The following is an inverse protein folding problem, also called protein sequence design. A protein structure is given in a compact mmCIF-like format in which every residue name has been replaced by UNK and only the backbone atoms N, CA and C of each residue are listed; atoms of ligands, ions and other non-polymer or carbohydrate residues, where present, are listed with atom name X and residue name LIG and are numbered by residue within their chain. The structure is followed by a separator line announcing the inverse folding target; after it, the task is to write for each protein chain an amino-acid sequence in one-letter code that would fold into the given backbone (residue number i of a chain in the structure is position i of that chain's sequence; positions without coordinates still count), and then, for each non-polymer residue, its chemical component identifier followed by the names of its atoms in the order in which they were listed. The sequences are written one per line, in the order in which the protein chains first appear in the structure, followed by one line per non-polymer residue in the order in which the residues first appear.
data_IF_375008686279
#
_entry.id   IF_375008686279
#
_cell.length_a   1.000
_cell.length_b   1.000
_cell.length_c   1.000
_cell.angle_alpha   90.00
_cell.angle_beta   90.00
_cell.angle_gamma   90.00
#
_symmetry.space_group_name_H-M   'P 1'
#
loop_
_entity.id
_entity.type
_entity.pdbx_description
1 polymer ?
#
# COMPACT_ATOMS: atom_id res chain seq x y z
N UNK A 1 -1.28 4.08 -5.74
CA UNK A 1 -1.71 3.25 -5.99
C UNK A 1 -3.01 4.10 -6.53
N UNK A 2 -2.53 3.75 -8.08
CA UNK A 2 -3.69 5.01 -9.14
C UNK A 2 -5.17 4.73 -8.13
N UNK A 3 -5.77 3.71 -7.84
CA UNK A 3 -7.42 4.14 -7.56
C UNK A 3 -7.42 4.40 -6.08
N UNK A 4 -6.47 4.65 -5.02
CA UNK A 4 -6.73 5.61 -4.19
C UNK A 4 -6.19 7.11 -4.73
N UNK A 5 -5.50 7.32 -5.34
CA UNK A 5 -5.02 8.56 -5.72
C UNK A 5 -5.91 9.26 -6.25
N UNK A 6 -6.83 8.45 -7.62
CA UNK A 6 -8.29 8.81 -8.33
C UNK A 6 -9.32 8.93 -7.41
N UNK A 7 -9.20 8.51 -6.05
CA UNK A 7 -10.56 8.69 -5.54
C UNK A 7 -10.53 10.12 -4.53
N UNK A 8 -9.39 10.54 -4.36
CA UNK A 8 -8.45 11.61 -3.40
C UNK A 8 -8.50 12.58 -4.39
N UNK A 9 -8.57 12.42 -5.40
CA UNK A 9 -8.61 13.86 -6.40
C UNK A 9 -10.00 14.19 -6.67
N UNK A 10 -10.79 13.02 -6.28
CA UNK A 10 -12.83 13.40 -6.77
C UNK A 10 -12.92 13.56 -5.50
N UNK A 11 -12.38 13.63 -4.33
CA UNK A 11 -13.30 13.80 -3.21
C UNK A 11 -13.88 12.51 -2.72
N UNK A 12 -13.40 11.09 -3.35
CA UNK A 12 -14.45 10.13 -2.84
C UNK A 12 -14.30 9.32 -1.79
N UNK A 13 -15.41 8.38 -1.17
CA UNK A 13 -15.27 7.92 0.39
C UNK A 13 -14.15 6.86 0.60
N UNK A 14 -13.38 6.78 1.50
CA UNK A 14 -12.66 5.82 1.33
C UNK A 14 -13.29 4.64 2.05
N UNK A 15 -13.43 3.41 1.49
CA UNK A 15 -14.46 2.81 1.94
C UNK A 15 -13.35 1.06 1.97
N UNK A 16 -13.09 0.60 3.24
CA UNK A 16 -12.33 -0.70 3.35
C UNK A 16 -13.13 -1.89 3.86
N UNK A 17 -13.24 -2.81 2.88
CA UNK A 17 -13.78 -4.27 2.98
C UNK A 17 -13.09 -4.90 3.67
N UNK A 18 -12.21 -5.15 3.91
CA UNK A 18 -11.67 -6.50 4.35
C UNK A 18 -11.02 -6.61 5.69
N UNK A 19 -10.50 -7.11 6.29
CA UNK A 19 -9.54 -7.03 7.76
C UNK A 19 -8.27 -7.73 7.31
N UNK A 20 -7.44 -7.93 8.49
CA UNK A 20 -6.21 -7.93 8.42
C UNK A 20 -5.82 -9.83 7.98
N UNK A 21 -6.66 -10.29 8.29
CA UNK A 21 -6.74 -12.07 8.17
C UNK A 21 -7.10 -11.85 6.62
N UNK A 22 -7.56 -10.81 5.93
CA UNK A 22 -8.05 -10.95 4.61
C UNK A 22 -9.33 -11.73 3.94
N UNK A 23 -10.01 -11.27 5.51
CA UNK A 23 -11.87 -11.45 5.33
C UNK A 23 -12.38 -10.38 5.31
N UNK A 24 -13.73 -10.40 4.41
CA UNK A 24 -14.46 -9.52 4.35
C UNK A 24 -15.06 -8.83 5.75
N UNK A 25 -15.35 -7.89 5.61
CA UNK A 25 -15.94 -7.31 6.53
C UNK A 25 -17.18 -6.58 6.73
N UNK A 26 -17.94 -5.89 7.30
CA UNK A 26 -19.19 -5.51 7.18
C UNK A 26 -19.48 -4.39 5.88
N UNK A 27 -19.18 -4.09 5.71
CA UNK A 27 -19.01 -2.83 4.39
C UNK A 27 -19.25 -3.94 2.89
N UNK A 28 -18.72 -5.36 2.76
CA UNK A 28 -19.22 -6.12 1.74
C UNK A 28 -20.67 -6.57 1.79
N UNK A 29 -21.08 -6.34 2.49
CA UNK A 29 -22.70 -6.84 2.41
C UNK A 29 -23.03 -8.18 2.73
N UNK A 30 -23.44 -8.90 1.78
CA UNK A 30 -23.87 -10.13 1.56
C UNK A 30 -22.76 -10.91 1.46
N UNK A 31 -21.56 -10.63 0.88
CA UNK A 31 -19.90 -11.35 1.49
C UNK A 31 -19.37 -11.54 2.94
N UNK A 32 -20.08 -10.57 3.85
CA UNK A 32 -18.98 -10.13 5.06
C UNK A 32 -19.19 -12.13 5.10
N UNK A 33 -17.77 -12.13 5.94
CA UNK A 33 -17.49 -13.23 6.85
C UNK A 33 -16.69 -14.11 5.69
N UNK A 34 -16.63 -13.93 4.46
CA UNK A 34 -15.45 -15.06 3.33
C UNK A 34 -14.45 -14.04 3.06
N UNK A 35 -13.41 -15.30 3.10
CA UNK A 35 -12.53 -14.82 2.90
C UNK A 35 -12.32 -14.31 1.55
N UNK A 36 -11.14 -13.32 1.18
CA UNK A 36 -11.01 -12.89 -0.23
C UNK A 36 -11.23 -13.58 -1.80
N UNK A 37 -10.58 -14.95 -1.59
CA UNK A 37 -10.79 -15.34 -3.02
C UNK A 37 -12.12 -16.04 -3.14
N UNK A 38 -12.52 -16.78 -1.96
CA UNK A 38 -14.01 -17.62 -1.59
C UNK A 38 -15.01 -16.50 -2.29
N UNK A 39 -14.80 -14.96 -1.82
CA UNK A 39 -15.83 -14.09 -2.42
C UNK A 39 -15.50 -13.92 -3.61
N UNK A 40 -14.66 -13.69 -4.32
CA UNK A 40 -14.23 -13.41 -5.76
C UNK A 40 -14.83 -14.30 -6.26
N UNK A 41 -14.81 -15.86 -6.09
CA UNK A 41 -15.73 -16.78 -6.83
C UNK A 41 -17.35 -16.41 -7.03
N UNK A 42 -17.84 -16.25 -5.33
CA UNK A 42 -19.28 -15.98 -5.08
C UNK A 42 -19.37 -14.25 -6.23
N UNK A 43 -19.01 -13.69 -6.03
CA UNK A 43 -19.32 -12.48 -6.99
C UNK A 43 -19.10 -12.81 -8.44
N UNK A 44 -18.40 -13.91 -8.77
CA UNK A 44 -18.62 -14.03 -10.54
C UNK A 44 -19.91 -14.96 -10.50
N UNK A 45 -19.90 -16.01 -9.90
CA UNK A 45 -21.37 -16.47 -10.08
C UNK A 45 -22.87 -15.59 -9.79
N UNK A 46 -22.69 -14.62 -8.97
CA UNK A 46 -23.79 -13.83 -8.52
C UNK A 46 -23.63 -13.11 -10.22
N UNK A 47 -22.83 -12.25 -10.17
CA UNK A 47 -22.53 -11.31 -11.91
C UNK A 47 -23.34 -12.37 -12.85
N UNK A 48 -23.19 -13.83 -12.90
CA UNK A 48 -23.83 -14.79 -13.75
C UNK A 48 -24.77 -14.81 -13.99
N UNK A 49 -25.31 -14.86 -12.29
CA UNK A 49 -26.69 -15.32 -12.34
C UNK A 49 -28.01 -14.15 -11.98
N UNK A 50 -26.92 -12.99 -12.04
CA UNK A 50 -28.07 -11.90 -12.59
C UNK A 50 -27.76 -11.49 -13.92
N UNK A 51 -26.83 -11.87 -14.77
CA UNK A 51 -27.08 -11.59 -16.43
C UNK A 51 -26.43 -10.47 -16.69
N UNK A 52 -25.03 -9.91 -15.46
CA UNK A 52 -24.40 -8.98 -15.73
C UNK A 52 -22.81 -8.71 -15.71
N UNK A 53 -22.62 -10.49 -16.14
CA UNK A 53 -21.46 -11.36 -16.50
C UNK A 53 -21.23 -10.93 -18.21
N UNK A 54 -20.90 -10.07 -18.87
CA UNK A 54 -20.55 -10.16 -20.33
C UNK A 54 -19.35 -10.83 -20.64
N UNK A 55 -18.17 -11.14 -20.04
CA UNK A 55 -17.56 -12.24 -20.85
C UNK A 55 -16.43 -12.82 -19.24
N UNK A 56 -15.40 -13.62 -20.08
CA UNK A 56 -14.81 -14.18 -19.67
C UNK A 56 -13.31 -14.22 -20.41
N UNK A 57 -11.81 -14.05 -20.23
CA UNK A 57 -11.21 -14.11 -20.75
C UNK A 57 -9.39 -14.06 -19.92
N UNK A 58 -9.17 -15.09 -20.29
CA UNK A 58 -8.01 -15.79 -19.39
C UNK A 58 -6.84 -14.39 -19.86
N UNK A 59 -6.38 -13.53 -18.97
CA UNK A 59 -5.03 -12.33 -18.68
C UNK A 59 -4.34 -12.54 -17.72
N UNK A 60 -3.01 -12.29 -18.12
CA UNK A 60 -1.49 -12.61 -17.19
C UNK A 60 -1.60 -11.37 -16.87
N UNK A 61 -1.69 -11.29 -15.17
CA UNK A 61 -1.83 -10.29 -14.44
C UNK A 61 -0.28 -9.98 -13.69
N UNK A 62 0.23 -8.61 -13.88
CA UNK A 62 1.38 -8.19 -12.52
C UNK A 62 1.11 -8.10 -11.25
N UNK A 63 0.64 -9.50 -10.82
CA UNK A 63 -0.15 -9.25 -9.26
C UNK A 63 1.16 -9.00 -8.20
N UNK A 64 1.30 -8.02 -7.43
CA UNK A 64 3.03 -7.90 -6.53
C UNK A 64 2.40 -8.82 -5.40
N UNK A 65 3.82 -9.43 -5.21
CA UNK A 65 4.03 -10.44 -3.97
C UNK A 65 4.53 -10.39 -3.21
N UNK A 66 5.20 -11.00 -1.64
CA UNK A 66 5.72 -10.60 -0.59
C UNK A 66 6.55 -11.70 -0.92
N UNK A 67 7.89 -10.63 -1.16
CA UNK A 67 9.61 -11.26 -1.36
C UNK A 67 9.77 -11.95 -0.37
N UNK A 68 9.06 -12.18 0.88
CA UNK A 68 9.11 -13.14 1.53
C UNK A 68 8.27 -14.58 1.80
N UNK A 69 7.50 -14.71 1.70
CA UNK A 69 6.29 -15.45 1.30
C UNK A 69 6.11 -16.24 -0.07
N UNK A 70 5.93 -15.07 -1.05
CA UNK A 70 5.17 -15.01 -2.09
C UNK A 70 3.37 -15.21 -2.24
N UNK A 71 3.03 -14.77 -1.19
CA UNK A 71 1.67 -14.44 -1.03
C UNK A 71 1.22 -13.52 -1.77
N UNK A 72 0.64 -13.43 -2.69
CA UNK A 72 0.01 -12.12 -3.55
C UNK A 72 -0.46 -10.90 -1.99
N UNK A 73 0.46 -10.06 -2.21
CA UNK A 73 -0.15 -8.55 -1.17
C UNK A 73 -1.58 -7.97 -2.48
N UNK A 74 -2.34 -7.75 -0.83
CA UNK A 74 -3.71 -7.10 -1.34
C UNK A 74 -3.61 -6.01 -0.59
N UNK A 75 -3.82 -4.77 -1.28
CA UNK A 75 -4.07 -3.30 -0.71
C UNK A 75 -4.96 -2.89 -0.38
N UNK A 76 -4.89 -2.85 1.50
CA UNK A 76 -5.95 -2.36 2.00
C UNK A 76 -5.42 -0.80 3.10
N UNK A 77 -6.44 -0.03 3.13
CA UNK A 77 -6.36 0.95 3.74
C UNK A 77 -6.22 1.14 5.04
N UNK A 78 -4.97 1.47 5.82
CA UNK A 78 -4.65 1.55 6.89
C UNK A 78 -4.11 2.48 7.89
N UNK A 79 -3.93 2.95 8.92
CA UNK A 79 -3.41 4.04 10.18
C UNK A 79 -2.01 3.47 10.01
N UNK A 80 -1.04 4.02 9.13
CA UNK A 80 0.60 3.68 9.25
C UNK A 80 1.30 4.95 9.95
N UNK A 81 2.51 4.90 10.37
CA UNK A 81 3.26 6.22 10.46
C UNK A 81 4.72 6.07 8.90
N UNK A 82 4.30 7.36 8.45
CA UNK A 82 5.08 8.03 7.62
C UNK A 82 6.48 8.57 8.05
N UNK A 83 7.67 8.82 7.12
CA UNK A 83 8.59 9.84 6.76
C UNK A 83 8.05 11.05 6.14
N UNK A 84 7.96 11.97 5.64
CA UNK A 84 7.82 13.07 5.04
C UNK A 84 9.27 12.99 4.40
N UNK A 85 9.18 12.06 3.11
CA UNK A 85 10.97 11.67 2.72
C UNK A 85 11.33 13.08 1.67
N UNK A 86 10.33 13.99 0.90
CA UNK A 86 10.76 15.03 0.07
C UNK A 86 11.56 15.69 0.88
N UNK A 87 11.55 16.31 2.38
CA UNK A 87 12.70 17.21 3.39
C UNK A 87 14.14 16.26 3.76
N UNK A 88 14.13 15.22 3.30
CA UNK A 88 14.90 14.11 3.55
C UNK A 88 15.72 13.67 2.45
N UNK A 89 15.28 13.82 1.29
CA UNK A 89 15.50 13.98 -0.04
C UNK A 89 16.58 14.88 -0.49
N UNK A 90 15.98 16.00 -0.55
CA UNK A 90 16.52 17.09 -0.87
C UNK A 90 18.21 17.60 -0.24
N UNK A 91 18.39 17.44 1.02
CA UNK A 91 20.04 17.32 1.20
C UNK A 91 21.12 15.62 0.89
N UNK A 92 20.34 14.70 0.31
CA UNK A 92 20.70 14.00 -0.02
C UNK A 92 21.16 14.13 -1.65
N UNK A 93 20.47 14.50 -2.37
CA UNK A 93 20.24 14.67 -3.46
C UNK A 93 21.24 16.23 -3.89
N UNK A 94 21.51 16.75 -3.09
CA UNK A 94 22.38 17.99 -3.09
C UNK A 94 23.64 17.18 -2.87
N UNK A 95 24.44 16.67 -1.57
CA UNK A 95 25.23 15.41 -1.16
C UNK A 95 25.96 15.52 -2.91
N UNK A 96 24.97 14.74 -3.57
CA UNK A 96 25.88 14.19 -4.47
C UNK A 96 26.15 15.32 -6.06
N UNK A 97 25.24 16.00 -5.89
CA UNK A 97 25.47 16.83 -7.22
C UNK A 97 26.41 17.41 -6.64
N UNK A 98 26.71 18.33 -5.33
CA UNK A 98 28.13 18.83 -5.41
C UNK A 98 29.38 18.10 -4.46
N UNK A 99 29.28 16.61 -5.27
CA UNK A 99 30.38 15.66 -5.00
C UNK A 99 30.66 15.45 -3.74
N UNK A 100 30.14 16.28 -2.63
CA UNK A 100 30.71 15.80 -1.15
C UNK A 100 30.32 14.25 -1.54
N UNK A 101 29.28 13.66 -1.92
CA UNK A 101 29.16 11.90 -2.20
C UNK A 101 29.66 11.62 -3.39
N UNK A 102 30.34 10.53 -3.64
CA UNK A 102 30.41 10.32 -5.44
C UNK A 102 29.87 9.01 -5.05
N UNK A 103 28.85 8.64 -6.30
CA UNK A 103 28.45 7.11 -6.60
C UNK A 103 29.38 6.67 -7.73
N UNK A 104 30.05 5.42 -7.10
CA UNK A 104 31.14 5.08 -8.36
C UNK A 104 30.05 3.61 -8.75
N UNK A 105 30.03 3.14 -10.09
CA UNK A 105 30.50 3.96 -11.33
C UNK A 105 28.95 5.13 -11.44
N UNK A 106 29.88 5.98 -11.97
CA UNK A 106 29.20 7.69 -12.43
C UNK A 106 27.78 7.15 -12.39
N UNK A 107 27.68 6.49 -13.94
CA UNK A 107 26.52 5.73 -14.18
C UNK A 107 25.09 6.02 -13.69
N UNK A 108 25.37 5.27 -12.17
CA UNK A 108 24.58 5.32 -10.91
C UNK A 108 23.95 6.69 -10.69
N UNK A 109 24.52 7.44 -10.67
CA UNK A 109 24.08 9.16 -10.52
C UNK A 109 22.54 8.78 -11.16
N UNK A 110 22.76 8.73 -12.19
CA UNK A 110 21.28 9.10 -12.68
C UNK A 110 19.88 8.60 -12.31
N UNK A 111 20.45 6.94 -12.04
CA UNK A 111 19.49 6.50 -11.30
C UNK A 111 19.49 6.55 -9.76
N UNK A 112 20.04 6.94 -9.40
CA UNK A 112 19.86 7.31 -7.61
C UNK A 112 19.17 8.88 -7.68
N UNK A 113 19.18 9.73 -8.93
CA UNK A 113 18.70 11.30 -8.69
C UNK A 113 17.45 10.88 -9.65
N UNK A 114 17.05 9.78 -10.31
CA UNK A 114 15.78 9.49 -10.55
C UNK A 114 14.62 9.00 -9.49
N UNK A 115 15.30 8.07 -8.51
CA UNK A 115 14.74 7.61 -7.40
C UNK A 115 14.56 8.57 -6.48
N UNK A 116 15.19 9.32 -6.29
CA UNK A 116 15.00 10.07 -5.10
C UNK A 116 14.00 11.26 -5.26
N UNK A 117 14.18 11.68 -6.59
CA UNK A 117 13.17 12.89 -7.31
C UNK A 117 11.80 12.49 -7.14
N UNK A 118 11.31 11.39 -6.93
CA UNK A 118 10.34 10.91 -7.43
C UNK A 118 9.62 10.36 -6.09
N UNK A 119 10.53 9.74 -5.07
CA UNK A 119 10.16 9.50 -3.71
C UNK A 119 9.04 9.86 -3.14
N UNK A 120 8.70 8.64 -2.69
CA UNK A 120 7.17 8.63 -1.86
C UNK A 120 7.57 8.54 -0.24
N UNK A 121 6.66 9.35 0.52
CA UNK A 121 6.84 9.19 2.10
C UNK A 121 6.81 7.59 2.47
N UNK A 122 7.88 7.31 3.27
CA UNK A 122 8.33 5.86 3.44
C UNK A 122 7.48 5.61 4.43
N UNK A 123 6.54 4.18 4.53
CA UNK A 123 6.06 3.78 5.55
C UNK A 123 7.06 3.28 6.37
N UNK A 124 7.43 3.44 7.69
CA UNK A 124 7.76 3.02 8.53
C UNK A 124 7.56 1.82 9.30
N UNK A 125 6.19 1.75 9.85
CA UNK A 125 5.63 0.98 10.75
C UNK A 125 5.30 -0.33 10.23
N UNK A 126 5.39 -1.64 10.87
CA UNK A 126 5.39 -3.05 10.52
C UNK A 126 4.63 -3.40 11.46
N UNK A 127 3.42 -4.02 11.19
CA UNK A 127 2.76 -4.84 12.15
C UNK A 127 3.81 -6.74 12.22
N UNK A 128 4.86 -6.70 12.71
CA UNK A 128 5.71 -7.46 13.26
C UNK A 128 5.93 -7.92 14.31
N UNK A 129 6.12 -8.98 14.99
CA UNK A 129 6.44 -9.25 16.51
C UNK A 129 8.32 -9.02 16.32
N UNK A 130 9.20 -9.02 15.50
CA UNK A 130 10.18 -9.18 15.55
C UNK A 130 10.81 -7.51 14.98
N UNK A 131 11.00 -6.40 15.47
CA UNK A 131 11.87 -5.49 15.29
C UNK A 131 12.13 -4.38 16.43
N UNK A 132 11.93 -3.09 15.87
CA UNK A 132 12.29 -1.98 17.19
C UNK A 132 10.89 -1.89 17.38
N UNK A 133 10.06 -1.69 18.78
CA UNK A 133 9.14 -0.83 18.97
C UNK A 133 9.12 0.50 18.63
N UNK A 134 8.43 1.20 18.11
CA UNK A 134 8.02 2.50 17.28
C UNK A 134 7.80 3.35 18.83
N UNK A 135 8.65 3.93 19.06
CA UNK A 135 8.51 5.13 20.45
C UNK A 135 7.56 6.15 20.38
N UNK A 136 6.87 5.67 20.03
CA UNK A 136 5.33 6.41 20.47
C UNK A 136 3.53 6.04 21.60
N UNK A 137 3.24 6.73 22.34
CA UNK A 137 2.54 6.19 23.14
C UNK A 137 0.93 7.20 23.06
N UNK A 138 -0.10 6.64 23.42
CA UNK A 138 -1.71 7.42 23.38
C UNK A 138 -2.16 7.43 24.33
N UNK A 139 -2.66 8.30 24.91
CA UNK A 139 -3.29 8.66 26.05
C UNK A 139 -4.56 7.96 25.58
N UNK A 140 -5.23 6.66 27.16
CA UNK A 140 -6.09 6.05 27.00
C UNK A 140 -7.28 7.00 27.21
N UNK A 141 -7.09 8.01 27.93
CA UNK A 141 -8.38 8.72 28.53
C UNK A 141 -8.71 9.74 27.68
N UNK A 142 -7.72 10.63 26.43
CA UNK A 142 -8.03 11.35 25.03
C UNK A 142 -7.89 10.68 23.64
N UNK A 143 -7.26 9.88 23.83
CA UNK A 143 -6.76 9.63 22.34
C UNK A 143 -5.17 9.96 21.78
N UNK A 144 -5.05 11.16 22.83
CA UNK A 144 -3.86 12.02 21.69
C UNK A 144 -2.25 11.49 21.91
N UNK A 145 -1.66 11.67 20.97
CA UNK A 145 -0.48 11.21 20.66
C UNK A 145 0.67 11.77 21.26
N UNK A 146 0.99 11.05 22.47
CA UNK A 146 2.53 11.51 23.23
C UNK A 146 3.84 10.35 23.09
#
# INVERSE_FOLDING_TARGET
PNDFEIGRRHSLEEINIMDEGGVLNSNAGKYKGLDRYAARKKVLEDLKAEGYLTGKKDHVSSTGRCSRCDTTVEPRISTQWFVAMEKLAEPAIKAVRDGSVKIIPKKWEKIYFEWMENIKDWCISRQLWWGHRIPVWYCGGCGEMI
#
